data_IF_917613673751
#
_entry.id   IF_917613673751
#
_cell.length_a   1.000
_cell.length_b   1.000
_cell.length_c   1.000
_cell.angle_alpha   90.00
_cell.angle_beta   90.00
_cell.angle_gamma   90.00
#
_symmetry.space_group_name_H-M   'P 1'
#
loop_
_entity.id
_entity.type
_entity.pdbx_description
1 polymer ?
#
# COMPACT_ATOMS: atom_id res chain seq x y z
N UNK A 1 22.50 -21.21 5.24
CA UNK A 1 21.68 -22.30 6.50
C UNK A 1 21.22 -22.96 5.33
N UNK A 2 21.31 -24.07 5.50
CA UNK A 2 21.08 -24.97 4.84
C UNK A 2 19.62 -25.50 4.74
N UNK A 3 18.71 -25.22 3.32
CA UNK A 3 17.51 -26.16 3.23
C UNK A 3 17.65 -27.26 1.93
N UNK A 4 17.71 -28.43 2.66
CA UNK A 4 17.63 -29.38 2.02
C UNK A 4 15.98 -30.02 3.25
N UNK A 5 15.05 -29.57 3.21
CA UNK A 5 13.92 -29.84 3.65
C UNK A 5 13.39 -31.48 3.69
N UNK A 6 13.35 -31.73 5.03
CA UNK A 6 12.98 -33.54 4.82
C UNK A 6 11.70 -33.44 4.51
N UNK A 7 11.08 -34.86 3.78
CA UNK A 7 10.05 -34.73 2.98
C UNK A 7 9.25 -35.29 4.29
N UNK A 8 9.60 -35.43 6.10
CA UNK A 8 8.83 -35.27 7.02
C UNK A 8 8.56 -33.25 7.60
N UNK A 9 9.06 -32.22 7.10
CA UNK A 9 8.27 -31.06 7.10
C UNK A 9 7.63 -30.64 6.25
N UNK A 10 7.38 -31.23 5.24
CA UNK A 10 6.20 -30.90 4.40
C UNK A 10 5.50 -31.40 4.41
N UNK A 11 5.23 -32.77 4.92
CA UNK A 11 4.19 -33.46 5.71
C UNK A 11 3.35 -32.60 6.22
N UNK A 12 4.05 -32.47 7.50
CA UNK A 12 3.79 -31.36 8.71
C UNK A 12 2.80 -29.70 8.05
N UNK A 13 3.54 -29.37 7.50
CA UNK A 13 3.18 -28.02 6.70
C UNK A 13 1.50 -28.21 5.88
N UNK A 14 1.55 -29.75 5.44
CA UNK A 14 -0.01 -30.46 4.80
C UNK A 14 -1.10 -30.23 5.65
N UNK A 15 0.00 -30.81 7.19
CA UNK A 15 -1.69 -31.03 8.07
C UNK A 15 -1.69 -29.83 8.83
N UNK A 16 -0.54 -29.07 8.93
CA UNK A 16 -1.06 -27.60 9.45
C UNK A 16 -1.82 -27.04 8.95
N UNK A 17 -1.56 -26.55 7.36
CA UNK A 17 -2.65 -26.27 6.34
C UNK A 17 -4.06 -26.55 6.67
N UNK A 18 -4.21 -28.02 6.65
CA UNK A 18 -5.73 -28.56 6.58
C UNK A 18 -6.31 -28.79 8.09
N UNK A 19 -5.68 -28.39 8.98
CA UNK A 19 -6.06 -28.05 10.49
C UNK A 19 -6.42 -26.53 10.24
N UNK A 20 -5.61 -25.90 9.76
CA UNK A 20 -5.95 -24.55 9.59
C UNK A 20 -7.45 -24.50 8.57
N UNK A 21 -7.40 -24.78 7.73
CA UNK A 21 -8.76 -25.06 6.62
C UNK A 21 -9.81 -25.44 7.58
N UNK A 22 -9.50 -26.54 8.03
CA UNK A 22 -10.51 -27.27 9.03
C UNK A 22 -11.34 -26.24 10.18
N UNK A 23 -10.06 -25.69 10.32
CA UNK A 23 -10.56 -24.38 11.61
C UNK A 23 -11.56 -23.49 11.09
N UNK A 24 -11.27 -23.01 10.07
CA UNK A 24 -12.39 -22.00 9.04
C UNK A 24 -13.44 -22.65 8.65
N UNK A 25 -13.06 -23.27 7.98
CA UNK A 25 -14.63 -24.31 8.01
C UNK A 25 -15.38 -24.61 8.68
N UNK A 26 -15.10 -24.82 9.60
CA UNK A 26 -15.83 -24.76 11.55
C UNK A 26 -16.23 -23.61 12.06
N UNK A 27 -15.64 -22.08 11.38
CA UNK A 27 -15.53 -20.84 11.76
C UNK A 27 -17.11 -20.68 11.03
N UNK A 28 -16.80 -20.81 9.45
CA UNK A 28 -18.02 -20.62 8.56
C UNK A 28 -19.26 -21.65 8.89
N UNK A 29 -19.09 -22.60 9.65
CA UNK A 29 -20.51 -23.22 10.55
C UNK A 29 -21.00 -22.89 11.37
N UNK A 30 -20.32 -21.90 11.76
CA UNK A 30 -21.31 -21.06 13.24
C UNK A 30 -22.25 -20.18 13.00
N UNK A 31 -22.65 -20.03 11.75
CA UNK A 31 -23.78 -18.48 11.33
C UNK A 31 -25.21 -19.17 12.20
N UNK A 32 -25.15 -19.78 12.65
CA UNK A 32 -26.53 -20.19 13.95
C UNK A 32 -26.71 -19.59 14.94
N UNK A 33 -25.88 -18.41 14.81
CA UNK A 33 -26.24 -17.51 15.92
C UNK A 33 -26.98 -15.90 15.37
N UNK A 34 -27.78 -16.44 14.31
CA UNK A 34 -29.06 -14.72 13.92
C UNK A 34 -29.91 -14.79 14.82
N UNK A 35 -29.89 -14.65 15.68
CA UNK A 35 -30.87 -13.98 16.26
C UNK A 35 -30.28 -13.01 17.75
N UNK A 36 -30.46 -12.21 17.72
CA UNK A 36 -30.46 -11.16 18.84
C UNK A 36 -29.49 -9.89 18.21
N UNK A 37 -30.16 -8.52 17.61
CA UNK A 37 -29.56 -7.41 17.27
C UNK A 37 -30.24 -6.93 15.51
N UNK A 38 -31.29 -6.83 15.60
CA UNK A 38 -31.73 -6.49 14.47
C UNK A 38 -30.64 -5.45 13.58
N UNK A 39 -30.49 -5.70 12.32
CA UNK A 39 -30.25 -5.08 10.95
C UNK A 39 -31.27 -4.42 10.52
N UNK A 40 -30.96 -2.88 11.02
CA UNK A 40 -31.72 -2.21 9.92
C UNK A 40 -30.55 -1.59 9.00
N UNK A 41 -30.60 -1.84 7.47
CA UNK A 41 -30.48 -1.00 6.34
C UNK A 41 -30.41 0.35 6.36
N UNK A 42 -29.67 1.18 6.12
CA UNK A 42 -30.00 2.59 5.64
C UNK A 42 -30.84 2.87 5.03
N UNK A 43 -32.08 3.49 5.14
CA UNK A 43 -33.16 3.87 4.09
C UNK A 43 -33.83 4.74 5.17
N UNK A 44 -33.53 5.98 4.77
CA UNK A 44 -34.17 7.10 5.14
C UNK A 44 -35.88 7.18 4.41
N UNK A 45 -36.68 7.92 5.62
CA UNK A 45 -38.43 7.82 5.16
C UNK A 45 -39.21 6.76 5.70
N UNK A 46 -39.17 6.87 6.77
CA UNK A 46 -40.76 7.25 7.59
C UNK A 46 -41.31 6.94 8.83
N UNK A 47 -42.53 7.43 8.99
CA UNK A 47 -43.49 7.07 10.16
C UNK A 47 -43.00 7.59 11.62
N UNK A 48 -43.92 9.17 11.77
CA UNK A 48 -44.30 9.41 12.98
C UNK A 48 -45.54 8.20 13.59
N UNK A 49 -45.41 8.18 15.03
CA UNK A 49 -46.37 7.94 16.15
C UNK A 49 -46.55 6.27 16.97
N UNK A 50 -47.18 6.28 17.89
CA UNK A 50 -47.51 5.46 19.08
C UNK A 50 -46.08 4.37 19.86
N UNK A 51 -46.48 4.93 21.14
CA UNK A 51 -46.83 3.89 22.05
C UNK A 51 -46.06 4.74 23.76
N UNK A 52 -47.09 5.15 24.11
CA UNK A 52 -47.21 5.33 25.55
C UNK A 52 -47.71 3.60 26.06
N UNK A 53 -47.39 3.25 27.07
CA UNK A 53 -47.78 2.38 28.03
C UNK A 53 -46.88 1.04 27.97
N UNK A 54 -45.88 1.42 28.93
CA UNK A 54 -45.38 0.63 29.79
C UNK A 54 -43.77 1.46 30.62
N UNK A 55 -43.88 1.72 31.43
CA UNK A 55 -43.32 1.91 32.57
C UNK A 55 -44.05 2.17 33.75
N UNK A 56 -44.88 1.35 34.32
CA UNK A 56 -44.78 1.88 35.97
C UNK A 56 -44.24 1.93 36.73
N UNK A 57 -43.99 2.55 37.45
CA UNK A 57 -43.43 2.96 39.11
C UNK A 57 -41.69 3.10 38.99
N UNK A 58 -41.11 4.34 38.65
CA UNK A 58 -39.97 4.81 39.20
C UNK A 58 -40.10 6.13 39.03
N UNK A 59 -40.01 6.47 40.43
CA UNK A 59 -40.28 8.02 40.56
C UNK A 59 -39.84 9.08 40.28
N UNK A 60 -40.43 9.91 39.17
CA UNK A 60 -39.80 10.84 38.13
C UNK A 60 -39.66 12.37 39.29
N UNK A 61 -38.19 11.88 39.36
CA UNK A 61 -37.40 13.16 40.45
C UNK A 61 -35.82 13.20 39.90
N UNK A 62 -35.53 13.68 38.33
CA UNK A 62 -34.06 14.02 38.30
C UNK A 62 -34.45 15.21 37.05
N UNK A 63 -34.72 16.22 37.89
CA UNK A 63 -34.00 17.43 37.33
C UNK A 63 -32.32 17.41 37.15
N UNK A 64 -31.78 18.21 36.06
CA UNK A 64 -30.42 18.10 36.23
C UNK A 64 -29.83 18.94 37.67
N UNK A 65 -29.24 18.14 38.62
CA UNK A 65 -29.01 18.31 39.82
C UNK A 65 -27.82 19.38 39.80
N UNK A 66 -27.70 21.05 39.35
CA UNK A 66 -26.54 21.56 39.85
C UNK A 66 -26.21 21.62 41.28
N UNK A 67 -25.18 20.87 41.41
CA UNK A 67 -24.66 21.12 42.81
C UNK A 67 -22.99 21.38 43.04
N UNK A 68 -23.26 22.60 44.13
CA UNK A 68 -22.08 23.28 44.41
C UNK A 68 -21.11 22.90 45.53
N UNK A 69 -20.00 22.29 45.64
CA UNK A 69 -19.65 21.60 46.43
C UNK A 69 -18.37 22.40 46.84
N UNK A 70 -18.22 23.35 47.83
CA UNK A 70 -17.32 23.79 48.80
C UNK A 70 -16.52 23.69 49.66
N UNK A 71 -15.01 22.51 49.58
CA UNK A 71 -14.30 22.38 50.47
C UNK A 71 -12.89 22.69 50.41
N UNK A 72 -12.90 23.43 51.44
CA UNK A 72 -11.87 24.07 51.94
C UNK A 72 -11.94 25.86 50.99
N UNK A 73 -10.56 25.65 50.40
CA UNK A 73 -10.40 26.79 49.56
C UNK A 73 -10.81 26.24 47.83
N UNK A 74 -11.22 25.13 47.61
CA UNK A 74 -11.60 24.62 46.39
C UNK A 74 -13.28 24.74 46.27
N UNK A 75 -13.49 25.21 45.20
CA UNK A 75 -15.03 25.18 44.59
C UNK A 75 -15.13 24.78 43.43
N UNK A 76 -16.00 23.48 43.10
CA UNK A 76 -16.87 22.50 42.26
C UNK A 76 -17.74 22.29 42.07
N UNK A 77 -18.02 22.37 40.60
CA UNK A 77 -19.53 22.55 40.06
C UNK A 77 -19.58 21.20 39.01
N UNK A 78 -20.27 20.20 39.72
CA UNK A 78 -20.94 18.97 39.13
C UNK A 78 -22.48 19.22 38.59
N UNK A 79 -21.75 18.79 37.48
CA UNK A 79 -23.66 18.46 36.49
C UNK A 79 -23.20 17.30 35.71
N UNK A 80 -24.64 16.32 36.23
CA UNK A 80 -24.93 15.28 35.54
C UNK A 80 -25.52 15.73 33.81
N UNK A 81 -25.49 15.06 33.29
CA UNK A 81 -26.08 14.68 31.79
C UNK A 81 -27.71 14.28 32.18
N UNK A 82 -29.34 14.50 31.45
CA UNK A 82 -29.92 14.87 31.69
C UNK A 82 -30.51 13.10 31.33
N UNK A 83 -31.64 12.78 32.11
CA UNK A 83 -31.49 11.00 32.22
C UNK A 83 -32.20 10.84 30.55
N UNK A 84 -32.85 11.63 30.17
CA UNK A 84 -33.45 11.27 28.67
C UNK A 84 -31.72 11.53 27.45
N UNK A 85 -30.55 11.50 27.89
CA UNK A 85 -29.69 11.51 26.74
C UNK A 85 -28.27 10.74 27.39
N UNK A 86 -27.85 11.06 28.72
CA UNK A 86 -26.69 10.18 29.06
C UNK A 86 -27.20 9.49 30.72
N UNK A 87 -26.96 8.26 30.39
CA UNK A 87 -27.16 7.80 31.89
C UNK A 87 -25.64 7.65 32.46
N UNK A 88 -24.86 8.23 33.72
CA UNK A 88 -23.58 7.72 34.30
C UNK A 88 -23.03 8.30 33.50
N UNK A 89 -23.01 9.37 32.90
CA UNK A 89 -21.81 10.93 32.59
C UNK A 89 -22.00 12.05 33.84
N UNK A 90 -20.62 12.10 34.04
CA UNK A 90 -20.37 13.06 35.30
C UNK A 90 -19.35 14.26 35.18
N UNK A 91 -20.60 15.34 34.52
CA UNK A 91 -18.88 16.43 34.54
C UNK A 91 -18.97 17.36 35.64
N UNK A 92 -17.57 17.53 36.07
CA UNK A 92 -17.16 18.31 37.27
C UNK A 92 -15.94 19.56 36.50
N UNK A 93 -16.19 20.91 36.92
CA UNK A 93 -15.59 22.10 36.97
C UNK A 93 -14.74 22.33 38.14
N UNK A 94 -13.65 22.07 38.14
CA UNK A 94 -12.36 23.01 39.39
C UNK A 94 -12.56 24.44 39.12
N UNK A 95 -12.65 25.35 39.91
CA UNK A 95 -12.53 26.90 40.24
C UNK A 95 -11.03 27.10 39.26
N UNK A 96 -11.79 28.22 38.21
CA UNK A 96 -9.99 28.57 37.74
C UNK A 96 -9.47 27.60 36.84
N UNK A 97 -10.17 26.62 36.47
CA UNK A 97 -9.74 25.30 35.69
C UNK A 97 -9.99 26.00 34.47
N UNK A 98 -9.32 25.96 32.67
CA UNK A 98 -9.43 25.71 31.33
C UNK A 98 -10.22 24.19 31.03
N UNK A 99 -10.08 23.23 32.57
CA UNK A 99 -10.61 21.85 31.48
C UNK A 99 -11.78 21.85 32.40
N UNK A 100 -12.84 21.49 32.01
CA UNK A 100 -13.49 20.04 32.07
C UNK A 100 -13.35 18.83 32.36
N UNK A 101 -13.76 18.46 33.46
CA UNK A 101 -12.94 16.83 33.83
C UNK A 101 -14.88 16.30 33.53
N UNK A 102 -14.49 14.87 33.17
CA UNK A 102 -15.59 14.24 32.66
C UNK A 102 -15.46 12.72 33.33
N UNK A 103 -16.33 12.03 34.18
CA UNK A 103 -16.45 10.83 34.66
C UNK A 103 -17.61 10.18 34.13
N UNK A 104 -16.83 8.87 33.08
CA UNK A 104 -18.17 7.83 32.77
C UNK A 104 -18.12 6.77 33.85
N UNK A 105 -19.27 6.83 34.46
CA UNK A 105 -19.31 5.59 35.27
C UNK A 105 -19.96 4.61 34.42
N UNK A 106 -19.04 3.35 34.93
CA UNK A 106 -20.02 1.69 33.96
C UNK A 106 -19.64 0.78 35.40
N UNK A 107 -20.87 0.63 35.61
CA UNK A 107 -21.62 -0.30 36.48
C UNK A 107 -21.91 -1.79 35.69
N UNK A 108 -20.90 -2.50 36.31
CA UNK A 108 -20.67 -3.74 35.09
C UNK A 108 -21.52 -4.94 36.80
N UNK A 109 -22.37 -5.65 35.98
CA UNK A 109 -23.21 -6.63 36.60
C UNK A 109 -22.62 -7.96 36.67
N UNK A 110 -21.72 -8.44 36.87
CA UNK A 110 -21.38 -10.31 36.38
C UNK A 110 -22.63 -11.37 38.05
N UNK A 111 -23.37 -11.81 36.96
CA UNK A 111 -24.42 -12.54 37.70
C UNK A 111 -25.53 -11.72 38.54
N UNK A 112 -25.52 -11.77 39.92
CA UNK A 112 -25.76 -11.35 41.28
C UNK A 112 -25.38 -10.46 42.23
N UNK A 113 -24.23 -10.63 41.47
CA UNK A 113 -23.33 -10.05 42.55
C UNK A 113 -22.84 -8.17 42.10
N UNK A 114 -22.98 -7.32 42.65
CA UNK A 114 -23.01 -6.16 42.43
C UNK A 114 -20.83 -5.89 42.81
N UNK A 115 -20.71 -5.28 41.54
CA UNK A 115 -19.09 -5.34 41.40
C UNK A 115 -19.13 -3.84 41.37
N UNK A 116 -18.04 -3.48 42.24
CA UNK A 116 -17.71 -2.14 42.57
C UNK A 116 -17.65 -1.32 40.74
N UNK A 117 -18.40 -0.41 40.80
CA UNK A 117 -18.44 0.73 39.48
C UNK A 117 -16.79 1.07 39.23
N UNK A 118 -16.76 0.70 37.66
CA UNK A 118 -15.39 1.50 36.83
C UNK A 118 -15.74 2.54 36.69
N UNK A 119 -15.19 3.62 36.63
CA UNK A 119 -14.87 5.29 36.14
C UNK A 119 -13.48 5.47 35.43
N UNK A 120 -14.21 6.05 34.12
CA UNK A 120 -13.21 6.23 33.51
C UNK A 120 -13.30 7.64 33.27
N UNK A 121 -11.80 8.39 33.25
CA UNK A 121 -11.75 9.96 33.33
C UNK A 121 -11.10 10.36 32.43
N UNK A 122 -11.50 11.72 31.78
CA UNK A 122 -11.01 12.69 30.81
C UNK A 122 -11.24 14.13 31.14
N UNK A 123 -10.45 14.46 30.61
CA UNK A 123 -10.79 15.90 30.51
C UNK A 123 -10.99 16.52 29.09
N UNK A 124 -11.93 17.73 28.97
CA UNK A 124 -12.10 18.66 27.63
C UNK A 124 -12.13 19.66 28.41
N UNK A 125 -11.47 20.35 27.12
CA UNK A 125 -10.96 22.15 26.82
C UNK A 125 -12.36 22.68 25.94
N UNK A 126 -13.25 23.12 26.34
CA UNK A 126 -14.01 23.98 25.54
C UNK A 126 -13.72 25.12 25.24
N UNK A 127 -12.96 25.99 24.26
CA UNK A 127 -12.87 26.83 23.59
C UNK A 127 -11.04 26.94 23.76
N UNK A 128 -10.60 28.23 23.59
CA UNK A 128 -9.32 28.66 23.93
C UNK A 128 -8.86 29.07 25.02
N UNK A 129 -8.40 28.49 25.91
CA UNK A 129 -7.43 28.50 27.24
C UNK A 129 -8.06 29.53 28.28
N UNK A 130 -9.00 29.84 28.05
CA UNK A 130 -9.37 30.39 29.26
C UNK A 130 -10.58 29.63 30.28
N UNK A 131 -10.13 30.21 31.50
CA UNK A 131 -10.89 29.72 32.63
C UNK A 131 -12.63 29.87 32.41
N UNK A 132 -13.17 28.32 32.56
CA UNK A 132 -14.30 28.13 32.65
C UNK A 132 -15.29 28.29 34.00
N UNK A 133 -16.24 29.33 33.72
CA UNK A 133 -17.03 29.80 34.50
C UNK A 133 -18.11 29.05 34.84
N UNK A 134 -18.86 28.34 33.82
CA UNK A 134 -19.78 27.31 34.18
C UNK A 134 -20.44 26.67 32.87
N UNK A 135 -20.28 25.50 32.73
CA UNK A 135 -21.16 24.72 31.74
C UNK A 135 -22.99 23.66 31.79
N UNK A 136 -22.72 24.11 31.05
CA UNK A 136 -24.51 22.90 30.95
C UNK A 136 -24.44 22.02 29.82
N UNK A 137 -24.86 20.68 29.51
CA UNK A 137 -25.23 20.05 28.64
C UNK A 137 -26.66 19.99 28.05
N UNK A 138 -26.63 19.88 26.63
CA UNK A 138 -27.61 20.22 25.60
C UNK A 138 -28.86 19.27 25.75
N UNK A 139 -30.03 19.29 25.93
CA UNK A 139 -31.25 18.60 27.11
C UNK A 139 -31.29 17.29 25.80
N UNK A 140 -31.05 17.48 24.31
CA UNK A 140 -31.83 16.75 23.12
C UNK A 140 -30.45 15.91 22.81
N UNK A 141 -28.86 16.44 22.78
CA UNK A 141 -27.92 16.03 22.00
C UNK A 141 -26.43 15.79 22.85
N UNK A 142 -26.53 14.25 22.99
CA UNK A 142 -25.73 13.60 24.26
C UNK A 142 -24.68 14.20 24.28
N UNK A 143 -23.98 14.83 23.11
CA UNK A 143 -22.34 15.15 22.96
C UNK A 143 -21.97 16.48 23.06
N UNK A 144 -23.39 17.12 23.34
CA UNK A 144 -23.12 18.64 23.30
C UNK A 144 -23.18 19.28 24.06
N UNK A 145 -22.55 20.55 24.82
CA UNK A 145 -22.44 21.32 25.61
C UNK A 145 -22.12 22.58 25.49
N UNK A 146 -22.79 23.38 26.28
CA UNK A 146 -22.47 24.62 26.24
C UNK A 146 -21.45 25.35 27.59
N UNK A 147 -20.42 26.07 27.10
CA UNK A 147 -19.62 26.41 28.21
C UNK A 147 -19.48 27.93 28.21
N UNK A 148 -19.44 28.53 29.30
CA UNK A 148 -18.82 29.82 29.28
C UNK A 148 -17.63 30.21 29.81
N UNK A 149 -16.71 31.45 29.81
CA UNK A 149 -15.31 31.49 30.03
C UNK A 149 -15.86 32.67 30.91
N UNK A 150 -15.01 32.64 32.05
CA UNK A 150 -14.97 33.74 32.91
C UNK A 150 -14.72 34.95 32.01
N UNK A 151 -14.51 35.17 30.72
CA UNK A 151 -13.97 36.40 30.18
C UNK A 151 -15.69 36.67 29.04
N UNK A 152 -16.87 36.05 29.44
CA UNK A 152 -17.64 36.07 29.12
C UNK A 152 -18.15 35.50 27.73
N UNK A 153 -17.55 34.81 26.94
CA UNK A 153 -17.22 34.34 26.03
C UNK A 153 -18.13 32.86 26.00
N UNK A 154 -19.13 32.94 25.12
CA UNK A 154 -19.90 31.36 25.16
C UNK A 154 -19.36 30.89 24.10
N UNK A 155 -19.26 28.88 24.38
CA UNK A 155 -18.36 28.00 23.48
C UNK A 155 -19.56 26.75 23.27
N UNK A 156 -19.95 26.46 22.28
CA UNK A 156 -20.90 25.33 21.88
C UNK A 156 -19.56 24.34 21.53
N UNK A 157 -19.76 23.00 22.20
CA UNK A 157 -18.69 22.44 22.42
C UNK A 157 -19.02 21.05 22.18
N UNK A 158 -18.73 20.08 21.12
CA UNK A 158 -19.28 18.84 21.07
C UNK A 158 -17.73 17.89 21.41
N UNK A 159 -18.46 17.17 22.54
CA UNK A 159 -17.47 15.77 23.43
C UNK A 159 -17.47 14.51 22.16
N UNK A 160 -16.71 14.39 22.51
CA UNK A 160 -16.19 12.68 21.63
C UNK A 160 -16.44 11.75 22.74
N UNK A 161 -17.00 10.71 21.97
CA UNK A 161 -16.59 9.84 22.55
C UNK A 161 -15.47 8.77 22.10
N UNK A 162 -14.72 8.23 23.15
CA UNK A 162 -13.43 7.19 23.06
C UNK A 162 -14.19 6.17 22.14
N UNK A 163 -13.92 6.14 20.87
CA UNK A 163 -14.86 4.95 19.88
C UNK A 163 -13.66 4.12 20.09
N UNK A 164 -13.92 2.27 20.73
CA UNK A 164 -13.39 1.16 20.69
C UNK A 164 -13.14 0.64 19.46
N UNK A 165 -12.20 0.87 18.63
CA UNK A 165 -12.09 -0.05 17.37
C UNK A 165 -11.90 -1.23 17.41
N UNK A 166 -12.42 -2.27 16.91
CA UNK A 166 -11.40 -3.89 16.45
C UNK A 166 -11.69 -3.97 15.45
N UNK A 167 -10.10 -4.41 15.33
CA UNK A 167 -10.07 -5.08 13.93
C UNK A 167 -9.76 -6.66 13.52
N UNK A 168 -10.44 -7.60 13.23
CA UNK A 168 -10.29 -8.78 12.82
C UNK A 168 -9.26 -8.82 11.73
N UNK A 169 -8.63 -10.21 12.04
CA UNK A 169 -7.81 -10.78 10.89
C UNK A 169 -8.24 -11.09 9.38
N UNK A 170 -9.72 -11.24 9.49
CA UNK A 170 -10.55 -11.15 8.46
C UNK A 170 -10.79 -10.24 7.68
N UNK A 171 -10.27 -8.72 8.29
CA UNK A 171 -10.15 -7.86 7.64
C UNK A 171 -11.86 -7.02 7.71
N UNK A 172 -12.36 -7.26 9.00
CA UNK A 172 -13.55 -6.28 9.92
C UNK A 172 -13.13 -5.77 10.42
N UNK A 173 -13.27 -4.53 10.55
CA UNK A 173 -13.50 -2.92 11.43
C UNK A 173 -14.66 -2.64 11.98
N UNK A 174 -14.59 -2.98 13.63
CA UNK A 174 -16.03 -2.80 13.67
C UNK A 174 -15.63 -2.10 14.77
N UNK A 175 -16.65 -0.70 15.28
CA UNK A 175 -16.82 -0.17 16.24
C UNK A 175 -17.78 0.27 16.56
N UNK A 176 -18.20 1.07 18.29
CA UNK A 176 -19.03 1.24 18.72
C UNK A 176 -19.66 2.62 18.49
N UNK A 177 -20.89 3.00 17.28
CA UNK A 177 -21.70 4.11 17.65
C UNK A 177 -22.90 4.16 18.51
N UNK A 178 -22.69 5.53 18.92
CA UNK A 178 -23.45 5.35 20.78
C UNK A 178 -23.91 3.82 21.39
N UNK A 179 -24.76 3.92 22.01
CA UNK A 179 -24.89 2.88 22.79
C UNK A 179 -25.99 1.41 22.27
N UNK A 180 -26.16 1.62 21.14
CA UNK A 180 -27.34 0.78 20.48
C UNK A 180 -26.55 -0.18 19.59
N UNK A 181 -25.73 0.66 18.18
CA UNK A 181 -25.26 0.11 17.36
C UNK A 181 -23.77 -0.38 17.32
N UNK A 182 -23.52 -0.80 16.87
CA UNK A 182 -22.05 -1.56 16.29
C UNK A 182 -21.93 -0.92 14.54
N UNK A 183 -21.07 -0.22 14.79
CA UNK A 183 -20.76 -0.12 12.71
C UNK A 183 -19.64 -1.00 12.44
N UNK A 184 -19.77 -1.81 11.50
CA UNK A 184 -18.85 -2.52 10.47
C UNK A 184 -18.51 -2.31 8.87
N UNK A 185 -16.93 -2.12 8.99
CA UNK A 185 -16.65 -1.81 7.61
C UNK A 185 -15.75 -3.48 6.86
N UNK A 186 -16.46 -3.97 5.84
CA UNK A 186 -15.57 -4.99 5.60
C UNK A 186 -14.62 -5.33 4.41
N UNK A 187 -13.97 -5.94 4.07
CA UNK A 187 -13.03 -6.20 2.76
C UNK A 187 -13.84 -5.80 1.27
N UNK A 188 -14.65 -6.08 1.70
CA UNK A 188 -16.41 -5.84 0.31
C UNK A 188 -16.81 -4.51 -0.05
N UNK A 189 -16.01 -3.36 1.09
CA UNK A 189 -16.45 -2.43 0.97
C UNK A 189 -15.67 -1.53 0.13
N UNK A 190 -16.29 -1.09 -0.80
CA UNK A 190 -15.65 0.60 -1.77
C UNK A 190 -14.45 1.53 -0.24
N UNK A 191 -14.63 1.90 0.68
CA UNK A 191 -14.54 2.74 1.33
C UNK A 191 -13.10 1.31 1.79
N UNK A 192 -13.21 0.09 2.12
CA UNK A 192 -11.99 -0.45 2.47
C UNK A 192 -10.90 -0.73 2.02
N UNK A 193 -11.18 -0.57 0.26
CA UNK A 193 -10.47 -0.46 -1.01
C UNK A 193 -9.23 0.45 -0.30
N UNK A 194 -9.74 1.62 0.20
CA UNK A 194 -9.34 2.86 0.03
C UNK A 194 -8.17 2.54 0.88
N UNK A 195 -7.64 1.96 1.75
CA UNK A 195 -6.93 1.42 3.41
C UNK A 195 -5.66 0.71 2.60
N UNK A 196 -5.58 0.36 1.47
CA UNK A 196 -4.49 -0.53 1.06
C UNK A 196 -3.93 -1.57 2.31
N UNK A 197 -4.90 -2.06 3.09
CA UNK A 197 -4.58 -3.16 3.20
C UNK A 197 -3.66 -3.88 3.25
N UNK A 198 -2.61 -4.13 3.06
CA UNK A 198 -1.57 -5.84 3.09
C UNK A 198 -2.02 -6.91 3.93
N UNK A 199 -2.92 -6.66 4.69
CA UNK A 199 -3.71 -8.45 4.82
C UNK A 199 -4.63 -8.84 4.57
N UNK A 200 -5.14 -8.07 3.64
CA UNK A 200 -5.80 -8.32 2.95
C UNK A 200 -5.50 -9.11 1.39
N UNK A 201 -3.92 -8.73 1.16
CA UNK A 201 -3.42 -8.63 -0.15
C UNK A 201 -2.71 -10.25 0.16
N UNK A 202 -2.26 -10.19 1.55
CA UNK A 202 -1.88 -11.64 1.56
C UNK A 202 -2.84 -12.60 1.67
N UNK A 203 -4.40 -12.62 1.84
CA UNK A 203 -5.09 -13.46 2.05
C UNK A 203 -5.67 -13.73 1.02
N UNK A 204 -5.88 -12.61 -0.01
CA UNK A 204 -6.32 -13.06 -1.29
C UNK A 204 -4.98 -14.06 -2.18
N UNK A 205 -4.04 -13.33 -2.01
CA UNK A 205 -2.70 -14.40 -2.56
C UNK A 205 -2.42 -16.11 -2.40
N UNK A 206 -2.87 -15.85 -1.04
CA UNK A 206 -2.93 -17.61 -0.32
C UNK A 206 -4.05 -18.11 -0.59
N UNK A 207 -5.56 -17.53 -1.03
CA UNK A 207 -6.44 -17.88 -1.53
C UNK A 207 -6.13 -18.70 -3.35
N UNK A 208 -5.60 -17.89 -3.38
CA UNK A 208 -5.22 -18.05 -5.05
C UNK A 208 -4.01 -18.83 -5.62
N UNK A 209 -3.86 -19.59 -4.17
CA UNK A 209 -2.62 -20.73 -3.97
C UNK A 209 -0.86 -20.44 -4.51
N UNK A 210 -1.00 -18.57 -4.19
CA UNK A 210 0.04 -17.75 -4.62
C UNK A 210 1.37 -18.65 -3.66
N UNK A 211 3.31 -18.60 -4.68
CA UNK A 211 3.84 -19.43 -4.36
C UNK A 211 3.87 -20.99 -4.35
N UNK A 212 2.79 -21.94 -4.97
CA UNK A 212 2.07 -22.66 -4.88
C UNK A 212 1.62 -23.41 -6.10
N UNK A 213 1.89 -22.18 -7.25
CA UNK A 213 1.56 -22.85 -8.64
C UNK A 213 2.78 -23.55 -9.29
N UNK A 214 2.61 -24.94 -10.38
CA UNK A 214 3.64 -25.75 -10.01
C UNK A 214 4.80 -24.64 -11.14
N UNK A 215 4.24 -23.91 -12.07
CA UNK A 215 5.19 -23.06 -12.54
C UNK A 215 5.69 -21.92 -12.18
N UNK A 216 6.79 -21.34 -11.97
CA UNK A 216 7.24 -20.27 -10.87
C UNK A 216 6.83 -19.27 -11.39
N UNK A 217 6.54 -18.82 -12.82
CA UNK A 217 6.31 -17.49 -13.25
C UNK A 217 4.82 -17.49 -13.43
N UNK A 218 4.39 -18.39 -12.99
CA UNK A 218 2.49 -17.93 -12.75
C UNK A 218 2.08 -17.54 -11.77
N UNK A 219 3.32 -17.59 -10.44
CA UNK A 219 3.30 -17.15 -9.61
C UNK A 219 3.37 -15.13 -9.76
N UNK A 220 4.13 -14.66 -10.35
CA UNK A 220 3.79 -13.29 -10.57
C UNK A 220 2.96 -12.81 -11.01
N UNK A 221 2.33 -13.27 -12.54
CA UNK A 221 0.73 -13.04 -12.40
C UNK A 221 -0.26 -12.93 -11.03
N UNK A 222 -0.07 -13.53 -10.01
CA UNK A 222 -1.00 -13.18 -8.94
C UNK A 222 -0.18 -12.62 -8.21
N UNK A 223 0.75 -11.98 -8.34
CA UNK A 223 1.48 -10.19 -7.30
C UNK A 223 0.65 -9.61 -7.66
N UNK A 224 0.46 -8.99 -8.37
CA UNK A 224 -0.57 -7.48 -8.83
C UNK A 224 0.75 -6.20 -8.47
N UNK A 225 1.90 -7.18 -8.54
CA UNK A 225 2.97 -5.81 -8.23
C UNK A 225 4.26 -6.53 -9.17
N UNK A 226 4.58 -5.44 -9.96
CA UNK A 226 5.57 -5.68 -11.24
C UNK A 226 6.81 -6.09 -10.86
N UNK A 227 7.33 -5.63 -9.81
CA UNK A 227 9.03 -6.36 -9.05
C UNK A 227 8.72 -7.23 -8.50
N UNK A 228 7.49 -7.73 -7.83
CA UNK A 228 7.23 -8.95 -7.68
C UNK A 228 7.20 -10.02 -8.82
N UNK A 229 6.76 -9.82 -9.48
CA UNK A 229 6.06 -10.50 -11.18
C UNK A 229 7.58 -10.59 -11.64
N UNK A 230 8.42 -9.81 -11.78
CA UNK A 230 9.97 -9.79 -12.34
C UNK A 230 10.86 -10.51 -11.67
N UNK A 231 10.61 -10.74 -10.44
CA UNK A 231 11.06 -11.91 -9.43
C UNK A 231 11.19 -13.25 -9.88
N UNK A 232 9.41 -13.48 -10.18
CA UNK A 232 8.82 -14.88 -10.01
C UNK A 232 9.59 -15.39 -11.87
N UNK A 233 9.76 -14.53 -12.76
CA UNK A 233 10.22 -14.43 -13.83
C UNK A 233 11.35 -14.80 -13.48
N UNK A 234 12.24 -14.18 -13.02
CA UNK A 234 13.84 -14.31 -12.97
C UNK A 234 13.93 -15.81 -12.21
N UNK A 235 13.23 -15.82 -11.21
CA UNK A 235 13.34 -17.59 -10.74
C UNK A 235 13.50 -18.74 -11.66
N UNK A 236 11.78 -18.66 -12.55
CA UNK A 236 11.86 -19.52 -13.13
C UNK A 236 13.16 -19.28 -14.32
N UNK A 237 13.58 -18.50 -14.58
CA UNK A 237 14.51 -18.27 -16.00
C UNK A 237 15.81 -18.77 -15.66
N UNK A 238 15.97 -18.84 -14.13
CA UNK A 238 17.59 -19.44 -13.48
C UNK A 238 17.35 -20.79 -13.43
N UNK A 239 16.16 -21.45 -12.99
CA UNK A 239 15.83 -22.45 -12.81
C UNK A 239 16.05 -23.66 -13.97
N UNK A 240 15.32 -23.08 -15.24
CA UNK A 240 15.13 -23.15 -16.55
C UNK A 240 16.67 -23.43 -16.90
N UNK A 241 17.73 -22.57 -16.51
CA UNK A 241 19.46 -22.41 -16.69
C UNK A 241 20.20 -23.10 -16.23
N UNK A 242 19.77 -23.99 -14.99
CA UNK A 242 20.02 -24.79 -14.00
C UNK A 242 19.90 -26.37 -14.64
N UNK A 243 18.75 -26.62 -15.04
CA UNK A 243 18.10 -27.52 -15.77
C UNK A 243 18.51 -28.11 -16.83
N UNK A 244 19.27 -26.59 -17.91
CA UNK A 244 19.61 -26.94 -19.17
C UNK A 244 21.56 -27.38 -18.81
N UNK A 245 21.79 -27.24 -17.74
CA UNK A 245 22.81 -27.75 -17.45
C UNK A 245 23.88 -26.23 -17.65
N UNK A 246 23.68 -25.39 -18.04
CA UNK A 246 24.52 -24.12 -18.21
C UNK A 246 24.69 -22.90 -16.99
N UNK A 247 24.59 -23.28 -15.90
CA UNK A 247 24.94 -23.14 -14.85
C UNK A 247 25.62 -24.11 -13.45
N UNK A 248 26.80 -24.20 -13.03
CA UNK A 248 27.54 -25.12 -12.08
C UNK A 248 27.18 -24.37 -10.40
N UNK A 249 26.54 -25.45 -9.99
CA UNK A 249 25.88 -24.59 -8.61
C UNK A 249 27.25 -23.80 -7.78
N UNK A 250 27.19 -23.38 -6.88
CA UNK A 250 27.93 -23.13 -5.44
C UNK A 250 29.16 -22.36 -5.82
N UNK A 251 29.96 -22.01 -6.79
CA UNK A 251 30.66 -21.35 -6.41
C UNK A 251 30.84 -20.22 -7.84
N UNK A 252 29.57 -19.78 -8.57
CA UNK A 252 29.78 -18.52 -9.16
C UNK A 252 30.03 -16.95 -8.77
N UNK A 253 30.97 -17.01 -7.79
CA UNK A 253 31.79 -15.55 -7.78
C UNK A 253 31.80 -15.19 -9.49
N UNK A 254 30.99 -14.54 -9.96
CA UNK A 254 30.75 -13.61 -10.97
C UNK A 254 32.11 -13.64 -11.35
N UNK A 255 33.15 -14.26 -11.78
CA UNK A 255 34.69 -14.04 -12.38
C UNK A 255 34.63 -13.91 -14.11
N UNK A 256 34.60 -12.32 -13.76
CA UNK A 256 35.36 -12.08 -15.28
C UNK A 256 34.63 -12.53 -16.66
N UNK A 257 33.03 -12.60 -17.03
CA UNK A 257 33.50 -13.78 -17.99
C UNK A 257 33.00 -13.74 -19.13
N UNK A 258 34.17 -14.44 -20.50
CA UNK A 258 34.10 -14.91 -21.36
C UNK A 258 32.49 -15.07 -22.28
N UNK A 259 32.55 -14.80 -23.16
CA UNK A 259 31.43 -14.84 -24.16
C UNK A 259 30.13 -15.72 -23.89
N UNK A 260 30.33 -17.16 -23.31
CA UNK A 260 29.21 -17.87 -23.23
C UNK A 260 28.49 -17.62 -22.01
N UNK A 261 29.19 -16.99 -20.53
CA UNK A 261 28.24 -16.49 -19.64
C UNK A 261 28.09 -15.05 -19.92
N UNK A 262 28.03 -14.28 -20.80
CA UNK A 262 27.60 -13.17 -21.30
C UNK A 262 26.26 -13.32 -21.66
N UNK A 263 26.21 -14.49 -22.45
CA UNK A 263 24.74 -15.25 -23.61
C UNK A 263 23.97 -15.36 -22.22
N UNK A 264 24.33 -16.08 -20.78
CA UNK A 264 23.35 -16.20 -20.02
C UNK A 264 22.70 -15.68 -19.55
N UNK A 265 23.82 -14.70 -18.76
CA UNK A 265 23.23 -13.20 -18.32
C UNK A 265 22.62 -12.43 -18.71
N UNK A 266 22.56 -12.29 -20.57
CA UNK A 266 21.13 -12.05 -21.64
C UNK A 266 20.22 -12.56 -21.28
N UNK A 267 19.82 -13.50 -21.06
CA UNK A 267 18.95 -14.61 -21.01
C UNK A 267 18.50 -14.40 -20.05
N UNK A 268 18.88 -13.89 -19.05
CA UNK A 268 18.22 -13.53 -17.62
C UNK A 268 17.57 -12.66 -17.35
N UNK A 269 18.22 -11.85 -18.35
CA UNK A 269 17.90 -10.43 -17.92
C UNK A 269 16.45 -10.49 -19.20
N UNK A 270 16.25 -11.37 -19.98
CA UNK A 270 15.28 -11.74 -20.90
C UNK A 270 15.62 -10.91 -22.29
N UNK A 271 16.88 -10.81 -22.53
CA UNK A 271 17.58 -9.98 -23.45
C UNK A 271 18.22 -10.91 -24.59
N UNK A 272 18.17 -12.71 -24.32
CA UNK A 272 18.61 -13.47 -25.66
C UNK A 272 17.98 -13.68 -26.51
N UNK A 273 18.40 -12.87 -27.94
CA UNK A 273 17.48 -13.22 -29.13
C UNK A 273 18.06 -14.26 -30.00
N UNK A 274 17.73 -15.51 -30.21
CA UNK A 274 18.25 -16.61 -31.07
C UNK A 274 17.94 -16.10 -32.66
N UNK A 275 16.87 -15.55 -32.41
CA UNK A 275 16.23 -15.46 -33.86
C UNK A 275 15.56 -13.83 -34.07
N UNK A 276 15.57 -13.41 -35.13
CA UNK A 276 14.66 -12.33 -35.24
C UNK A 276 13.33 -11.99 -34.97
N UNK A 277 12.79 -13.15 -35.05
CA UNK A 277 11.18 -13.48 -34.77
C UNK A 277 11.09 -13.57 -32.88
N UNK A 278 12.34 -13.75 -32.02
CA UNK A 278 11.71 -14.00 -30.52
C UNK A 278 12.18 -12.23 -30.16
N UNK A 279 12.76 -11.90 -31.17
CA UNK A 279 12.98 -10.09 -30.81
C UNK A 279 12.08 -9.32 -30.60
N UNK A 280 11.15 -9.52 -32.26
CA UNK A 280 9.94 -8.78 -32.22
C UNK A 280 9.03 -9.36 -31.02
N UNK A 281 8.74 -10.92 -31.13
CA UNK A 281 7.54 -11.18 -30.27
C UNK A 281 7.56 -10.27 -28.27
N UNK A 282 9.14 -10.22 -28.19
CA UNK A 282 9.61 -9.36 -27.13
C UNK A 282 8.75 -8.22 -27.24
N UNK A 283 9.14 -7.63 -27.75
CA UNK A 283 8.66 -5.93 -28.42
C UNK A 283 7.76 -5.76 -28.85
N UNK A 284 7.01 -6.98 -29.28
CA UNK A 284 5.35 -6.98 -28.95
C UNK A 284 4.39 -7.31 -27.73
N UNK A 285 5.06 -8.07 -27.19
CA UNK A 285 4.87 -8.00 -25.67
C UNK A 285 5.17 -6.56 -25.05
N UNK A 286 5.87 -6.37 -24.99
CA UNK A 286 6.17 -4.79 -24.27
C UNK A 286 4.85 -3.40 -25.43
N UNK A 287 5.10 -4.20 -26.48
CA UNK A 287 3.89 -3.03 -26.98
C UNK A 287 2.30 -3.08 -27.01
N UNK A 288 1.65 -4.59 -26.14
CA UNK A 288 1.06 -5.31 -25.88
C UNK A 288 0.40 -4.57 -23.99
N UNK A 289 1.92 -4.59 -23.60
CA UNK A 289 1.77 -3.84 -22.26
C UNK A 289 1.62 -2.37 -22.02
N UNK A 290 1.70 -1.84 -23.23
CA UNK A 290 1.85 -0.22 -23.40
C UNK A 290 2.71 0.58 -23.12
N UNK A 291 4.22 -0.71 -23.03
CA UNK A 291 5.97 0.03 -22.93
C UNK A 291 6.25 0.37 -23.84
N UNK A 292 5.53 1.37 -24.83
CA UNK A 292 6.29 1.31 -26.29
C UNK A 292 7.77 2.42 -25.90
N UNK A 293 7.91 3.11 -24.84
CA UNK A 293 9.24 3.94 -24.90
C UNK A 293 10.41 2.71 -24.41
N UNK A 294 10.09 1.84 -24.09
CA UNK A 294 10.63 0.74 -23.69
C UNK A 294 11.24 -0.26 -25.04
N UNK A 295 10.19 -0.88 -25.64
CA UNK A 295 10.43 -1.14 -26.68
C UNK A 295 10.94 -0.48 -27.63
N UNK A 296 10.56 0.88 -28.03
CA UNK A 296 11.51 1.69 -28.61
C UNK A 296 12.86 1.89 -28.70
N UNK A 297 13.29 2.03 -27.12
CA UNK A 297 14.69 1.91 -26.73
C UNK A 297 15.23 1.07 -26.92
N UNK A 298 14.95 -0.77 -26.81
CA UNK A 298 15.40 -1.88 -27.03
C UNK A 298 15.59 -1.74 -28.41
N UNK A 299 14.75 -1.24 -29.23
CA UNK A 299 14.79 -1.39 -31.05
C UNK A 299 16.32 -0.37 -31.36
N UNK A 300 16.25 0.62 -30.85
CA UNK A 300 17.68 1.23 -30.67
C UNK A 300 18.78 0.94 -30.59
N UNK A 301 18.94 0.49 -29.15
CA UNK A 301 19.73 -0.10 -28.37
C UNK A 301 20.32 -1.62 -29.39
N UNK A 302 19.64 -1.92 -30.25
CA UNK A 302 19.65 -3.35 -31.37
C UNK A 302 20.22 -2.54 -32.60
N UNK A 303 20.62 -1.67 -32.75
CA UNK A 303 20.36 -0.40 -33.99
C UNK A 303 19.43 -0.37 -34.81
N UNK A 304 18.11 -0.87 -34.90
CA UNK A 304 17.02 -0.85 -35.45
C UNK A 304 16.38 0.03 -35.67
N UNK A 305 16.62 1.39 -36.25
CA UNK A 305 16.38 2.69 -36.06
C UNK A 305 14.89 3.30 -36.53
N UNK A 306 14.48 2.20 -37.46
CA UNK A 306 13.36 2.25 -38.26
C UNK A 306 12.40 1.70 -37.51
N UNK A 307 12.72 0.66 -37.20
CA UNK A 307 11.15 -0.33 -36.21
C UNK A 307 11.31 0.95 -34.83
N UNK A 308 11.84 1.45 -34.39
CA UNK A 308 11.72 1.96 -32.92
C UNK A 308 11.17 3.28 -33.26
N UNK A 309 11.24 3.80 -34.85
CA UNK A 309 10.35 5.10 -35.36
C UNK A 309 8.83 4.41 -35.09
N UNK A 310 8.88 3.32 -36.22
CA UNK A 310 7.53 2.55 -36.32
C UNK A 310 6.61 2.67 -34.67
N UNK A 311 7.78 1.63 -33.62
CA UNK A 311 6.84 1.42 -32.46
C UNK A 311 6.40 2.45 -32.20
N UNK A 312 7.49 4.06 -31.51
CA UNK A 312 6.84 5.22 -31.20
C UNK A 312 5.65 5.49 -32.17
N UNK A 313 5.52 5.76 -33.51
CA UNK A 313 4.49 6.28 -33.92
C UNK A 313 2.98 5.78 -33.74
N UNK A 314 3.25 3.63 -33.53
CA UNK A 314 2.01 3.10 -32.90
C UNK A 314 1.46 3.48 -31.40
N UNK A 315 2.64 3.48 -30.75
CA UNK A 315 2.37 4.15 -29.35
C UNK A 315 1.90 5.65 -29.02
N UNK A 316 2.36 6.48 -30.04
CA UNK A 316 2.24 7.88 -29.87
C UNK A 316 0.13 7.64 -30.47
N UNK A 317 -0.46 7.15 -31.60
CA UNK A 317 -1.52 6.55 -32.15
C UNK A 317 -2.47 6.03 -30.99
N UNK A 318 -1.90 5.11 -29.97
CA UNK A 318 -2.63 4.50 -29.14
C UNK A 318 -2.75 5.84 -28.22
N UNK A 319 -1.84 6.29 -27.46
CA UNK A 319 -1.80 7.49 -26.13
C UNK A 319 -2.91 8.81 -27.16
N UNK A 320 -3.06 9.30 -28.07
CA UNK A 320 -3.72 10.23 -28.50
C UNK A 320 -5.62 9.52 -28.42
N UNK A 321 -4.98 8.27 -28.67
CA UNK A 321 -7.00 8.03 -28.87
C UNK A 321 -7.53 7.77 -27.19
N UNK A 322 -6.48 8.10 -26.22
CA UNK A 322 -6.68 8.04 -24.98
C UNK A 322 -6.94 9.24 -24.35
N UNK A 323 -6.16 10.12 -24.63
CA UNK A 323 -6.58 12.24 -24.16
C UNK A 323 -4.76 12.20 -23.97
N UNK A 324 -3.88 11.16 -23.77
CA UNK A 324 -2.94 11.51 -23.01
C UNK A 324 -1.99 12.72 -24.44
N UNK A 325 -1.35 13.26 -23.36
CA UNK A 325 0.05 14.28 -24.53
C UNK A 325 1.00 13.30 -24.30
N UNK A 326 1.87 13.22 -25.27
CA UNK A 326 2.79 12.37 -24.91
C UNK A 326 3.95 12.94 -26.06
N UNK A 327 5.26 13.04 -25.16
CA UNK A 327 6.40 12.88 -26.29
C UNK A 327 6.90 11.98 -27.12
N UNK A 328 6.51 10.93 -27.32
CA UNK A 328 6.70 9.85 -28.12
C UNK A 328 6.89 10.20 -29.50
N UNK A 329 5.87 11.34 -30.19
CA UNK A 329 6.07 11.68 -31.34
C UNK A 329 7.46 12.61 -31.79
N UNK A 330 7.61 13.39 -30.75
CA UNK A 330 9.04 14.26 -30.79
C UNK A 330 10.12 13.46 -30.95
N UNK A 331 9.93 12.35 -30.16
CA UNK A 331 11.43 11.44 -30.08
C UNK A 331 11.41 10.60 -31.71
N UNK A 332 10.16 10.34 -31.93
CA UNK A 332 10.21 9.72 -33.43
C UNK A 332 10.41 10.80 -34.68
N UNK A 333 10.00 11.51 -34.25
CA UNK A 333 10.66 12.86 -35.28
C UNK A 333 12.31 13.34 -35.43
N UNK A 334 12.45 13.33 -34.08
CA UNK A 334 14.28 13.30 -33.83
C UNK A 334 14.82 12.21 -34.16
N UNK A 335 14.66 11.17 -34.39
CA UNK A 335 14.97 9.84 -34.67
C UNK A 335 15.26 9.65 -36.10
N UNK A 336 13.88 10.40 -36.95
CA UNK A 336 13.89 10.43 -38.60
C UNK A 336 15.23 11.30 -38.79
N UNK A 337 15.83 12.19 -38.24
CA UNK A 337 16.86 13.24 -38.40
C UNK A 337 18.32 12.48 -38.09
N UNK A 338 18.35 11.74 -37.50
CA UNK A 338 19.89 11.26 -36.78
C UNK A 338 20.62 11.28 -37.90
N UNK A 339 21.76 11.82 -37.57
CA UNK A 339 23.14 11.88 -38.27
C UNK A 339 24.07 11.66 -37.19
N UNK A 340 25.05 10.50 -37.92
CA UNK A 340 26.52 10.54 -37.33
C UNK A 340 27.63 11.70 -37.12
N UNK A 341 27.16 12.62 -37.82
CA UNK A 341 27.99 13.63 -37.78
C UNK A 341 28.28 14.24 -35.81
N UNK A 342 29.52 14.52 -35.62
CA UNK A 342 29.69 14.88 -34.60
C UNK A 342 29.04 16.31 -34.03
N UNK A 343 29.47 17.35 -34.95
CA UNK A 343 28.96 18.41 -35.56
C UNK A 343 27.29 19.00 -35.94
N UNK A 344 27.15 17.56 -35.77
CA UNK A 344 25.65 18.00 -36.46
C UNK A 344 24.74 18.63 -35.70
N UNK A 345 23.48 19.53 -36.19
CA UNK A 345 22.62 20.35 -35.10
C UNK A 345 21.97 19.46 -34.47
N UNK A 346 21.57 18.49 -35.01
CA UNK A 346 20.65 17.22 -34.66
C UNK A 346 21.35 17.74 -33.03
N UNK A 347 22.67 16.69 -33.14
CA UNK A 347 22.97 16.27 -31.96
C UNK A 347 23.37 17.75 -30.39
N UNK A 348 23.24 19.08 -31.07
CA UNK A 348 22.98 20.05 -30.14
C UNK A 348 21.88 20.13 -29.71
N UNK A 349 20.60 19.93 -30.31
CA UNK A 349 19.63 19.69 -30.35
C UNK A 349 19.02 19.05 -29.06
N UNK A 350 19.86 17.80 -29.42
CA UNK A 350 19.15 16.43 -28.96
C UNK A 350 19.58 16.55 -27.38
N UNK A 351 20.88 17.03 -27.24
CA UNK A 351 21.36 17.16 -25.80
C UNK A 351 20.81 18.49 -25.00
N UNK A 352 20.04 19.37 -25.94
CA UNK A 352 19.66 20.30 -25.10
C UNK A 352 18.26 20.01 -25.20
N UNK A 353 17.37 19.29 -25.29
CA UNK A 353 16.16 18.52 -25.24
C UNK A 353 16.16 17.31 -24.68
N UNK A 354 16.95 16.55 -24.28
CA UNK A 354 17.32 15.29 -22.87
C UNK A 354 16.81 15.51 -21.68
N UNK A 355 17.10 17.04 -21.04
CA UNK A 355 16.29 17.79 -19.76
C UNK A 355 14.93 17.93 -19.90
N UNK A 356 14.53 17.62 -21.36
CA UNK A 356 12.78 18.09 -21.02
C UNK A 356 11.93 16.59 -21.32
N UNK A 357 12.56 15.76 -21.30
CA UNK A 357 11.91 14.61 -21.05
C UNK A 357 11.77 13.61 -20.27
N UNK A 358 10.90 13.56 -19.69
CA UNK A 358 10.05 12.90 -18.74
C UNK A 358 10.10 11.61 -18.49
N UNK A 359 10.20 10.51 -19.57
CA UNK A 359 10.74 9.56 -19.54
C UNK A 359 11.99 8.60 -19.79
N UNK A 360 12.46 7.55 -18.82
CA UNK A 360 13.89 7.27 -18.38
C UNK A 360 14.01 6.78 -20.16
N UNK A 361 13.34 5.65 -20.60
CA UNK A 361 13.81 4.95 -21.74
C UNK A 361 14.25 5.67 -22.81
N UNK A 362 13.04 7.27 -22.89
CA UNK A 362 13.59 8.22 -24.18
C UNK A 362 14.68 9.42 -23.95
N UNK A 363 15.11 9.47 -23.01
CA UNK A 363 16.21 10.16 -22.47
C UNK A 363 17.85 9.22 -22.77
N UNK A 364 17.59 7.72 -21.95
CA UNK A 364 18.29 6.61 -22.73
C UNK A 364 18.50 6.53 -24.01
N UNK A 365 17.91 6.53 -25.00
CA UNK A 365 17.66 6.39 -26.54
C UNK A 365 18.72 7.76 -26.86
N UNK A 366 18.40 8.65 -26.00
CA UNK A 366 19.17 10.04 -27.30
C UNK A 366 20.59 9.98 -26.50
N UNK A 367 20.71 9.49 -25.06
CA UNK A 367 21.97 9.46 -24.51
C UNK A 367 23.20 8.26 -25.16
N UNK A 368 22.46 7.27 -25.92
CA UNK A 368 22.80 6.18 -26.61
C UNK A 368 23.42 6.95 -28.08
N UNK A 369 22.20 7.55 -28.58
CA UNK A 369 22.99 7.63 -29.98
C UNK A 369 24.21 9.03 -29.89
N UNK A 370 24.09 9.85 -28.90
CA UNK A 370 24.88 10.80 -28.25
C UNK A 370 26.23 10.43 -27.76
N UNK A 371 26.07 9.02 -27.50
CA UNK A 371 27.53 8.11 -26.77
C UNK A 371 28.56 8.87 -27.52
N UNK A 372 29.53 9.04 -26.44
CA UNK A 372 31.32 9.62 -27.57
C UNK A 372 32.15 8.57 -26.47
N UNK A 373 33.09 7.62 -27.72
CA UNK A 373 34.35 6.70 -27.32
C UNK A 373 33.61 5.73 -26.66
N UNK A 374 32.32 5.11 -26.73
CA UNK A 374 31.75 4.30 -25.97
C UNK A 374 31.61 4.10 -24.07
N UNK A 375 31.24 6.17 -23.88
CA UNK A 375 31.43 6.36 -23.00
C UNK A 375 29.32 6.22 -22.27
N UNK A 376 28.86 4.93 -21.95
CA UNK A 376 27.46 4.97 -22.01
C UNK A 376 27.21 4.90 -20.29
N UNK A 377 27.85 5.98 -19.43
CA UNK A 377 27.08 5.96 -18.16
C UNK A 377 25.87 6.74 -18.25
N UNK A 378 25.62 7.29 -19.05
CA UNK A 378 24.37 8.19 -18.85
C UNK A 378 23.03 7.36 -19.11
N UNK A 379 23.27 6.14 -20.02
CA UNK A 379 22.45 5.33 -20.47
C UNK A 379 21.90 4.50 -18.86
N UNK A 380 23.73 3.50 -18.52
CA UNK A 380 23.72 2.91 -17.18
C UNK A 380 23.23 3.32 -16.51
N UNK A 381 23.12 4.70 -15.85
CA UNK A 381 22.99 5.51 -14.46
C UNK A 381 21.87 5.84 -14.48
N UNK A 382 20.87 5.76 -15.93
CA UNK A 382 19.64 6.56 -16.02
C UNK A 382 18.43 5.93 -15.08
N UNK A 383 18.10 6.77 -14.13
CA UNK A 383 16.85 7.02 -12.79
C UNK A 383 15.71 6.53 -13.62
N UNK A 384 15.01 5.04 -13.12
CA UNK A 384 13.52 4.92 -13.80
C UNK A 384 13.59 3.67 -14.47
N UNK A 385 15.13 3.44 -15.44
CA UNK A 385 15.27 2.45 -16.00
C UNK A 385 15.17 0.78 -15.68
N UNK A 386 14.92 -0.18 -15.92
CA UNK A 386 14.70 -1.02 -15.38
C UNK A 386 15.96 -1.75 -15.52
N UNK A 387 16.07 -2.74 -14.17
CA UNK A 387 17.80 -3.06 -13.90
C UNK A 387 18.37 -3.97 -14.86
N UNK A 388 16.88 -4.95 -14.88
CA UNK A 388 16.78 -5.61 -16.33
C UNK A 388 17.86 -4.93 -17.11
N UNK A 389 17.43 -4.20 -17.90
CA UNK A 389 17.23 -3.78 -19.38
C UNK A 389 18.85 -2.80 -19.25
N UNK A 390 19.49 -2.49 -17.90
CA UNK A 390 20.41 -1.33 -17.38
C UNK A 390 21.86 -2.72 -17.41
N UNK A 391 21.68 -3.57 -16.90
CA UNK A 391 22.52 -5.08 -17.01
C UNK A 391 22.45 -5.74 -18.32
N UNK A 392 21.59 -5.53 -18.63
CA UNK A 392 21.42 -6.16 -20.57
C UNK A 392 22.19 -5.35 -21.90
N UNK A 393 21.78 -4.10 -21.57
CA UNK A 393 22.80 -3.39 -22.20
C UNK A 393 23.87 -2.97 -21.68
N UNK A 394 24.68 -3.10 -20.18
CA UNK A 394 26.24 -3.47 -19.73
C UNK A 394 26.72 -4.64 -20.62
N UNK A 395 25.99 -5.94 -20.19
CA UNK A 395 26.45 -7.23 -20.65
C UNK A 395 26.84 -6.81 -22.56
N UNK A 396 26.13 -5.84 -23.21
CA UNK A 396 26.29 -5.99 -24.57
C UNK A 396 26.98 -5.11 -25.19
N UNK A 397 27.33 -3.63 -24.28
CA UNK A 397 28.27 -3.01 -24.76
C UNK A 397 29.36 -2.35 -24.00
N UNK A 398 29.87 -2.90 -22.82
CA UNK A 398 30.96 -2.88 -21.41
C UNK A 398 31.85 -3.72 -22.27
N UNK A 399 33.45 -3.34 -22.01
CA UNK A 399 34.39 -4.44 -21.69
C UNK A 399 34.34 -5.29 -20.57
N UNK A 400 34.98 -6.50 -20.67
CA UNK A 400 35.06 -7.29 -19.46
C UNK A 400 34.81 -6.08 -17.83
N UNK A 401 36.41 -5.32 -17.67
CA UNK A 401 36.64 -4.60 -16.92
C UNK A 401 35.80 -3.52 -16.27
N UNK A 402 35.27 -2.88 -17.41
CA UNK A 402 34.28 -1.71 -17.07
C UNK A 402 32.95 -2.42 -16.35
N UNK A 403 32.26 -3.71 -16.78
CA UNK A 403 31.36 -4.27 -16.82
C UNK A 403 31.25 -4.80 -15.52
N UNK A 404 32.75 -5.61 -14.89
CA UNK A 404 32.77 -5.65 -13.70
C UNK A 404 32.62 -4.76 -12.46
N UNK A 405 33.64 -3.43 -12.45
CA UNK A 405 33.59 -2.22 -11.81
C UNK A 405 31.71 -1.52 -11.99
N UNK A 406 30.91 -1.57 -12.88
CA UNK A 406 29.75 -1.32 -13.03
C UNK A 406 28.49 -2.40 -12.09
N UNK A 407 28.89 -3.83 -12.38
CA UNK A 407 28.16 -4.25 -11.93
C UNK A 407 28.22 -4.74 -10.19
N UNK A 408 29.28 -4.35 -9.77
CA UNK A 408 29.76 -4.16 -8.20
C UNK A 408 29.46 -2.94 -7.50
N UNK A 409 29.67 -2.00 -8.69
CA UNK A 409 28.64 -0.29 -8.55
C UNK A 409 27.54 -0.68 -7.75
N UNK A 410 26.65 -0.80 -9.28
CA UNK A 410 25.31 -1.08 -9.13
C UNK A 410 24.32 -2.13 -7.75
N UNK A 411 25.42 -3.01 -7.39
CA UNK A 411 24.79 -3.76 -6.72
C UNK A 411 25.08 -3.44 -4.98
N UNK A 412 26.05 -2.65 -5.03
CA UNK A 412 25.93 -1.95 -3.69
C UNK A 412 24.90 -0.92 -3.57
N UNK A 413 24.84 0.07 -4.59
CA UNK A 413 23.37 0.93 -4.85
C UNK A 413 22.01 -0.07 -4.33
N UNK A 414 21.97 -1.28 -5.22
CA UNK A 414 20.72 -1.82 -5.43
C UNK A 414 20.70 -1.91 -3.70
N UNK A 415 21.22 -3.09 -3.00
CA UNK A 415 21.70 -3.24 -1.42
C UNK A 415 21.33 -2.11 -0.85
N UNK A 416 21.99 -1.37 -0.67
CA UNK A 416 21.83 0.05 -0.18
C UNK A 416 20.21 0.89 0.01
N UNK A 417 19.57 0.69 -1.28
CA UNK A 417 18.17 1.34 -1.57
C UNK A 417 17.16 0.05 -0.90
N UNK A 418 17.71 -1.38 -0.75
CA UNK A 418 16.58 -2.51 -0.87
C UNK A 418 15.45 -2.73 -1.63
N UNK A 419 16.25 -2.10 -3.30
CA UNK A 419 15.70 -2.98 -4.32
C UNK A 419 15.46 -4.08 -4.80
N UNK A 420 14.26 -5.08 -4.74
CA UNK A 420 14.25 -6.44 -4.86
C UNK A 420 15.14 -6.49 -6.34
N UNK A 421 14.92 -6.04 -7.59
CA UNK A 421 15.99 -6.11 -8.70
C UNK A 421 17.14 -6.54 -8.25
N UNK A 422 17.72 -6.22 -7.28
CA UNK A 422 19.24 -6.32 -6.69
C UNK A 422 19.57 -8.05 -6.46
N UNK A 423 18.28 -8.52 -6.60
CA UNK A 423 18.70 -10.66 -6.60
C UNK A 423 18.69 -10.77 -8.10
N UNK A 424 18.51 -10.00 -8.65
CA UNK A 424 19.49 -10.19 -10.28
C UNK A 424 20.65 -10.66 -10.12
N UNK A 425 21.43 -9.43 -9.43
CA UNK A 425 22.94 -9.57 -9.19
C UNK A 425 23.66 -10.51 -8.16
N UNK A 426 23.01 -10.74 -6.98
CA UNK A 426 23.43 -11.39 -5.91
C UNK A 426 22.53 -12.40 -5.50
N UNK A 427 21.82 -13.02 -6.48
CA UNK A 427 21.35 -14.18 -6.18
C UNK A 427 20.65 -14.60 -4.81
N UNK A 428 19.93 -15.54 -4.87
CA UNK A 428 18.99 -16.16 -3.30
C UNK A 428 20.49 -16.04 -2.33
N UNK A 429 21.84 -16.52 -2.43
CA UNK A 429 22.32 -16.76 -1.49
C UNK A 429 23.47 -15.94 -1.06
N UNK A 430 23.05 -15.34 0.45
CA UNK A 430 23.51 -14.58 1.38
C UNK A 430 25.14 -15.88 1.99
N UNK A 431 26.06 -15.49 1.43
CA UNK A 431 27.36 -15.94 2.47
C UNK A 431 27.68 -14.73 3.18
#
# INVERSE_FOLDING_TARGET
MKIIRSRVEVQREHEIVEEARMRLNAAGRSEDSKKIIGYEGCSEDTAMETKEEMAGTYSSKCASERRRVVEGQREMEFSTCLPNSRHNLLGSLVRDSPALFLYDIQHTTVGNEEVEPSVLERSVIPGTGNNIASFSWHPSHENRLLAISLSGGLTDYVVFERITLNWSPSSHVVWTHGRRFLKLITDKDQLYTKLNDTSVTIKRRALTEYGLKEDLWQNGDLADDDDLKNLWYWLYLSRSLVEEGNMWGVNSRLPGVRSDDREKALQLCGWKFDRETTFMAFLDRLESDEAYSRAAAIAVFSLKLRLSIEILNRGFEAQIKMGHVSSLNIVAMALSGFSDDRNSMWRELCLKSLSQLTDPYLRAMFAFLTAENGNYDAVLNESGMAVEDQVAFALTFLSDQKLGEYLKHLTNKLVQEGDLAGMLLTGTNHS
#
